data_IF_976848891143
#
_entry.id   IF_976848891143
#
_cell.length_a   1.000
_cell.length_b   1.000
_cell.length_c   1.000
_cell.angle_alpha   90.00
_cell.angle_beta   90.00
_cell.angle_gamma   90.00
#
_symmetry.space_group_name_H-M   'P 1'
#
loop_
_entity.id
_entity.type
_entity.pdbx_description
1 polymer ?
#
# COMPACT_ATOMS: atom_id res chain seq x y z
N UNK A 1 16.66 -9.18 3.42
CA UNK A 1 16.28 -9.18 2.47
C UNK A 1 14.38 -8.44 2.33
N UNK A 2 14.27 -7.53 1.83
CA UNK A 2 13.04 -7.78 1.93
C UNK A 2 11.85 -8.34 1.58
N UNK A 3 10.75 -8.48 2.66
CA UNK A 3 9.72 -9.33 2.67
C UNK A 3 8.49 -8.40 1.87
N UNK A 4 7.86 -9.17 1.01
CA UNK A 4 6.61 -8.64 0.43
C UNK A 4 5.93 -9.09 0.75
N UNK A 5 4.07 -8.83 0.75
CA UNK A 5 2.65 -9.12 0.78
C UNK A 5 2.34 -8.05 -0.62
N UNK A 6 1.47 -9.37 -1.19
CA UNK A 6 0.07 -8.94 -2.30
C UNK A 6 -1.10 -8.95 -1.64
N UNK A 7 -1.70 -7.81 -1.84
CA UNK A 7 -3.05 -7.39 -2.16
C UNK A 7 -3.85 -6.90 -3.26
N UNK A 8 -5.24 -7.00 -3.63
CA UNK A 8 -5.97 -6.52 -4.58
C UNK A 8 -6.94 -6.12 -4.05
N UNK A 9 -7.53 -4.71 -4.59
CA UNK A 9 -8.97 -4.12 -4.23
C UNK A 9 -9.26 -3.31 -5.78
N UNK A 10 -10.80 -2.96 -5.15
CA UNK A 10 -11.31 -1.94 -6.64
C UNK A 10 -11.43 -0.55 -5.74
N UNK A 11 -10.41 0.01 -5.68
CA UNK A 11 -9.79 1.41 -5.06
C UNK A 11 -9.84 2.67 -5.86
N UNK A 12 -9.11 3.82 -5.71
CA UNK A 12 -8.41 4.60 -6.41
C UNK A 12 -7.25 5.47 -5.62
N UNK A 13 -6.21 5.50 -6.21
CA UNK A 13 -4.98 6.46 -5.12
C UNK A 13 -5.11 7.37 -4.43
N UNK A 14 -6.85 8.07 -4.76
CA UNK A 14 -6.91 8.87 -3.98
C UNK A 14 -7.68 8.67 -2.19
N UNK A 15 -8.27 7.39 -2.87
CA UNK A 15 -9.17 6.53 -1.95
C UNK A 15 -7.32 6.13 -0.55
N UNK A 16 -6.50 5.40 -1.22
CA UNK A 16 -5.49 4.64 -0.68
C UNK A 16 -4.88 6.48 0.47
N UNK A 17 -4.78 7.06 -0.60
CA UNK A 17 -3.71 8.40 0.25
C UNK A 17 -5.05 8.52 1.58
N UNK A 18 -5.90 8.94 1.82
CA UNK A 18 -7.30 8.99 2.72
C UNK A 18 -6.91 7.85 3.76
N UNK A 19 -7.02 6.73 3.52
CA UNK A 19 -7.20 5.59 4.23
C UNK A 19 -5.90 5.32 4.92
N UNK A 20 -4.59 6.16 4.47
CA UNK A 20 -3.18 5.64 5.21
C UNK A 20 -3.05 6.96 5.61
N UNK A 21 -3.89 7.90 5.79
CA UNK A 21 -3.22 9.87 6.04
C UNK A 21 -2.72 9.80 7.29
N UNK A 22 -2.69 8.80 8.49
CA UNK A 22 -2.44 8.95 9.54
C UNK A 22 -1.02 8.79 9.60
N UNK A 23 -0.64 7.22 8.53
CA UNK A 23 0.28 6.54 8.42
C UNK A 23 1.37 6.95 7.77
N UNK A 24 0.76 8.19 6.72
CA UNK A 24 1.37 8.72 5.01
C UNK A 24 2.63 9.03 5.36
N UNK A 25 3.85 9.00 4.97
CA UNK A 25 5.08 10.01 5.45
C UNK A 25 5.10 10.60 3.73
N UNK A 26 5.13 10.04 2.86
CA UNK A 26 5.23 9.98 1.38
C UNK A 26 4.52 9.52 0.30
N UNK A 27 4.41 10.29 -0.98
CA UNK A 27 3.89 9.65 -2.10
C UNK A 27 4.63 9.95 -3.24
N UNK A 28 5.49 8.99 -3.66
CA UNK A 28 5.66 8.86 -5.42
C UNK A 28 5.16 8.91 -6.46
N UNK A 29 5.07 9.75 -7.06
CA UNK A 29 3.72 9.68 -8.12
C UNK A 29 4.41 9.00 -9.58
N UNK A 30 5.61 9.07 -9.67
CA UNK A 30 6.73 8.20 -10.80
C UNK A 30 6.02 6.72 -10.75
N UNK A 31 6.17 6.46 -9.08
CA UNK A 31 5.78 4.57 -9.17
C UNK A 31 4.77 4.26 -8.37
N UNK A 32 3.79 5.59 -8.34
CA UNK A 32 2.44 4.83 -7.60
C UNK A 32 2.73 4.58 -6.69
N UNK A 33 3.77 4.85 -5.71
CA UNK A 33 4.40 4.29 -4.36
C UNK A 33 4.05 5.13 -3.06
N UNK A 34 3.38 4.49 -1.93
CA UNK A 34 3.49 4.89 -0.82
C UNK A 34 4.23 4.61 0.48
N UNK A 35 5.03 5.95 0.76
CA UNK A 35 6.07 5.65 2.02
C UNK A 35 4.87 5.68 3.41
N UNK A 36 4.78 4.40 3.94
CA UNK A 36 3.78 4.65 5.42
C UNK A 36 4.58 4.34 6.69
N UNK A 37 4.61 5.00 7.97
CA UNK A 37 4.92 4.93 8.98
C UNK A 37 3.67 3.78 10.03
N UNK A 38 3.88 2.82 9.99
CA UNK A 38 2.56 1.88 11.09
C UNK A 38 4.01 1.69 12.21
N UNK A 39 3.10 1.51 13.21
CA UNK A 39 3.70 1.14 14.45
C UNK A 39 5.31 1.15 14.53
N UNK A 40 5.93 2.52 13.78
CA UNK A 40 7.45 2.85 14.50
C UNK A 40 8.25 2.60 13.10
N UNK A 41 7.64 1.39 12.16
CA UNK A 41 8.34 0.82 11.53
C UNK A 41 7.87 1.38 9.55
N UNK A 42 8.97 1.73 8.89
CA UNK A 42 8.82 1.81 7.31
C UNK A 42 8.20 0.80 6.67
N UNK A 43 6.96 0.92 5.94
CA UNK A 43 6.49 0.55 4.94
C UNK A 43 6.12 1.24 3.51
N UNK A 44 6.85 0.07 2.40
CA UNK A 44 6.53 0.61 1.27
C UNK A 44 5.02 -0.04 0.11
N UNK A 45 4.12 0.91 -0.09
CA UNK A 45 3.38 0.27 -1.11
C UNK A 45 3.42 0.56 -2.12
N UNK A 46 3.34 -0.52 -3.20
CA UNK A 46 3.36 -0.03 -5.05
C UNK A 46 2.03 -0.28 -5.09
N UNK A 47 1.25 0.75 -6.15
CA UNK A 47 -0.38 0.63 -6.74
C UNK A 47 0.43 -0.02 -8.10
N UNK A 48 -0.62 -0.89 -8.50
CA UNK A 48 -0.42 -0.84 -10.16
C UNK A 48 -1.93 -1.70 -10.52
N UNK A 49 -1.82 -1.46 -12.01
CA UNK A 49 -2.87 -2.53 -12.45
C UNK A 49 -1.98 -3.67 -13.21
N UNK A 50 -2.78 -4.84 -13.33
CA UNK A 50 -2.21 -5.89 -13.70
C UNK A 50 -2.45 -6.16 -15.57
N UNK A 51 -2.84 -4.74 -16.04
CA UNK A 51 -2.60 -4.65 -17.55
C UNK A 51 -0.76 -3.63 -17.39
N UNK A 52 -0.44 -2.91 -16.37
CA UNK A 52 0.47 -2.03 -16.62
C UNK A 52 0.53 -0.88 -17.17
N UNK A 53 -0.82 -0.17 -16.97
CA UNK A 53 -1.11 1.00 -17.53
C UNK A 53 -1.11 2.04 -16.02
N UNK A 54 -0.79 3.42 -16.80
CA UNK A 54 -1.04 4.41 -16.13
C UNK A 54 -2.27 4.59 -15.06
N UNK A 55 -2.23 5.09 -13.45
CA UNK A 55 -3.03 4.94 -12.50
C UNK A 55 -3.99 6.76 -12.77
N UNK A 56 -4.77 6.98 -12.90
CA UNK A 56 -5.27 8.30 -12.75
C UNK A 56 -5.78 8.09 -11.31
N UNK A 57 -5.61 9.58 -10.76
CA UNK A 57 -5.58 9.50 -9.12
C UNK A 57 -7.18 9.15 -8.70
N UNK A 58 -8.07 9.53 -8.95
CA UNK A 58 -9.43 9.44 -8.68
C UNK A 58 -10.13 8.20 -9.60
N UNK A 59 -9.45 7.37 -10.43
CA UNK A 59 -10.40 6.32 -11.36
C UNK A 59 -10.26 4.97 -10.18
N UNK A 60 -11.17 4.77 -10.21
CA UNK A 60 -11.70 3.50 -9.49
C UNK A 60 -11.62 2.53 -10.17
N UNK A 61 -10.73 1.45 -9.95
CA UNK A 61 -10.33 0.23 -10.80
C UNK A 61 -9.70 -0.89 -9.76
N UNK A 62 -9.65 -2.25 -9.98
CA UNK A 62 -8.94 -2.86 -9.20
C UNK A 62 -7.41 -2.46 -9.47
N UNK A 63 -6.76 -2.29 -8.48
CA UNK A 63 -5.13 -1.97 -7.84
C UNK A 63 -4.85 -3.32 -7.15
N UNK A 64 -3.82 -3.61 -7.54
CA UNK A 64 -2.45 -4.87 -6.75
C UNK A 64 -2.19 -3.87 -6.36
N UNK A 65 -1.95 -4.25 -4.85
CA UNK A 65 -0.93 -3.29 -4.13
C UNK A 65 0.48 -4.11 -3.62
N UNK A 66 1.47 -4.20 -3.82
CA UNK A 66 2.63 -4.71 -3.11
C UNK A 66 2.90 -4.02 -2.67
N UNK A 67 2.83 -4.34 -0.79
CA UNK A 67 3.81 -3.96 0.20
C UNK A 67 5.31 -4.61 0.38
N UNK A 68 6.20 -3.51 0.58
CA UNK A 68 7.62 -4.17 0.93
C UNK A 68 7.96 -4.02 1.97
N UNK A 69 8.78 -4.51 3.23
CA UNK A 69 9.49 -4.45 4.08
C UNK A 69 10.44 -5.15 4.73
N UNK A 70 11.02 -4.91 5.48
CA UNK A 70 12.49 -4.81 5.93
C UNK A 70 12.05 -6.52 6.67
N UNK A 71 13.39 -7.34 6.31
CA UNK A 71 12.91 -8.60 6.91
C UNK A 71 12.90 -8.50 8.47
N UNK A 72 13.37 -7.55 9.50
CA UNK A 72 13.10 -7.48 10.77
C UNK A 72 12.19 -6.84 11.16
N UNK A 73 11.26 -6.67 10.61
CA UNK A 73 9.87 -6.09 10.84
C UNK A 73 8.96 -7.72 11.83
N UNK A 74 8.79 -7.49 12.64
CA UNK A 74 7.81 -8.91 13.41
C UNK A 74 7.12 -8.72 12.41
N UNK A 75 6.83 -10.44 12.22
CA UNK A 75 5.49 -10.60 11.44
C UNK A 75 4.23 -10.48 11.92
N UNK A 76 3.97 -10.71 13.20
CA UNK A 76 2.69 -9.51 13.64
C UNK A 76 2.26 -7.88 13.65
N UNK A 77 3.62 -7.22 13.21
CA UNK A 77 3.63 -5.76 12.86
C UNK A 77 2.59 -5.75 11.31
N UNK A 78 3.14 -6.76 10.28
CA UNK A 78 2.39 -6.72 9.32
C UNK A 78 1.06 -7.26 9.28
N UNK A 79 1.00 -8.47 10.05
CA UNK A 79 -0.18 -9.06 10.11
C UNK A 79 -1.93 -8.14 10.23
N UNK A 80 -0.79 -7.65 11.54
CA UNK A 80 -1.68 -5.99 12.12
C UNK A 80 -2.46 -4.81 10.80
N UNK A 81 -0.77 -4.69 10.33
CA UNK A 81 -1.43 -4.06 9.21
C UNK A 81 -2.31 -4.47 7.92
N UNK A 82 -2.04 -5.88 7.67
CA UNK A 82 -2.92 -6.68 6.50
C UNK A 82 -4.21 -6.40 7.16
N UNK A 83 -4.46 -6.85 8.65
CA UNK A 83 -5.89 -7.48 9.35
C UNK A 83 -6.37 -6.03 9.01
N UNK A 84 -5.95 -4.13 9.62
CA UNK A 84 -6.64 -3.57 9.20
C UNK A 84 -6.93 -2.37 7.88
N UNK A 85 -6.71 -3.36 6.73
CA UNK A 85 -6.77 -3.12 5.90
C UNK A 85 -7.33 -4.17 4.90
N UNK A 86 -7.98 -5.64 5.72
CA UNK A 86 -8.20 -6.24 4.61
C UNK A 86 -10.23 -6.11 4.76
N UNK A 87 -10.72 -5.45 5.45
CA UNK A 87 -11.83 -5.34 5.20
C UNK A 87 -12.27 -4.57 3.91
N UNK A 88 -11.55 -4.17 3.35
CA UNK A 88 -11.95 -2.99 2.34
C UNK A 88 -12.61 -3.41 0.86
N UNK A 89 -13.86 -4.20 1.25
CA UNK A 89 -14.35 -5.26 0.04
C UNK A 89 -15.26 -4.14 -0.26
#
# INVERSE_FOLDING_TARGET
MAKEGLFTMETSLNILKNLFKEEHIYFDKQYDEFTLKYKGFCLWIYAYKEDGGDIFENEIIKLNLNVKYESQIPSQVIADFKNANQGLN
#
